data_IF_331856386731
#
_entry.id   IF_331856386731
#
_cell.length_a   1.000
_cell.length_b   1.000
_cell.length_c   1.000
_cell.angle_alpha   90.00
_cell.angle_beta   90.00
_cell.angle_gamma   90.00
#
_symmetry.space_group_name_H-M   'P 1'
#
loop_
_entity.id
_entity.type
_entity.pdbx_description
1 polymer ?
#
# COMPACT_ATOMS: atom_id res chain seq x y z
N UNK A 1 -0.70 -23.36 -7.71
CA UNK A 1 -0.35 -22.37 -9.19
C UNK A 1 1.05 -22.76 -9.29
N UNK A 2 1.32 -22.67 -10.11
CA UNK A 2 2.90 -22.78 -10.42
C UNK A 2 3.92 -21.41 -9.93
N UNK A 3 4.88 -21.50 -9.46
CA UNK A 3 5.69 -20.21 -9.17
C UNK A 3 5.75 -18.93 -10.91
N UNK A 4 4.54 -18.30 -9.76
CA UNK A 4 4.61 -17.12 -11.60
C UNK A 4 6.08 -16.94 -11.85
N UNK A 5 6.37 -17.56 -13.31
CA UNK A 5 7.24 -16.72 -13.93
C UNK A 5 7.38 -15.30 -14.32
N UNK A 6 8.30 -14.85 -13.67
CA UNK A 6 8.00 -12.94 -13.98
C UNK A 6 8.45 -12.61 -14.66
N UNK A 7 7.05 -11.98 -15.51
CA UNK A 7 7.21 -11.16 -16.60
C UNK A 7 8.44 -9.66 -16.79
N UNK A 8 9.47 -9.99 -17.23
CA UNK A 8 10.71 -8.65 -17.16
C UNK A 8 10.06 -8.11 -18.19
N UNK A 9 9.86 -6.76 -18.17
CA UNK A 9 9.65 -5.67 -18.93
C UNK A 9 11.27 -4.96 -20.00
N UNK A 10 11.31 -4.79 -20.39
CA UNK A 10 12.61 -4.00 -21.06
C UNK A 10 12.18 -2.94 -22.54
N UNK A 11 13.39 -1.76 -23.41
CA UNK A 11 13.06 -1.79 -23.94
C UNK A 11 13.84 -2.42 -25.13
N UNK A 12 13.23 -2.31 -26.78
CA UNK A 12 13.76 -3.10 -27.21
C UNK A 12 15.01 -2.16 -28.11
N UNK A 13 16.45 -2.97 -27.83
CA UNK A 13 17.30 -2.60 -27.55
C UNK A 13 18.35 -3.82 -28.84
N UNK A 14 18.56 -5.18 -28.79
CA UNK A 14 19.33 -6.15 -29.25
C UNK A 14 18.24 -6.22 -30.80
N UNK A 15 19.85 -6.33 -32.00
CA UNK A 15 19.40 -6.45 -33.19
C UNK A 15 18.41 -8.26 -33.01
N UNK A 16 18.78 -9.12 -32.63
CA UNK A 16 18.56 -10.43 -32.46
C UNK A 16 16.99 -10.16 -32.08
N UNK A 17 16.62 -9.44 -31.05
CA UNK A 17 14.84 -9.72 -30.43
C UNK A 17 14.30 -8.42 -31.61
N UNK A 18 15.10 -7.81 -32.11
CA UNK A 18 14.22 -6.89 -33.31
C UNK A 18 13.59 -7.77 -34.52
N UNK A 19 14.65 -8.78 -35.08
CA UNK A 19 13.66 -9.60 -35.98
C UNK A 19 12.65 -10.47 -35.39
N UNK A 20 12.53 -10.66 -33.92
CA UNK A 20 11.95 -11.88 -33.40
C UNK A 20 10.62 -11.34 -33.37
N UNK A 21 10.83 -9.93 -32.83
CA UNK A 21 9.96 -9.10 -32.88
C UNK A 21 8.92 -8.64 -34.28
N UNK A 22 9.79 -8.18 -35.16
CA UNK A 22 9.32 -8.45 -36.50
C UNK A 22 8.29 -10.04 -37.06
N UNK A 23 9.20 -11.24 -36.92
CA UNK A 23 8.32 -12.60 -37.06
C UNK A 23 6.73 -12.77 -36.35
N UNK A 24 7.15 -11.91 -34.84
CA UNK A 24 5.82 -12.59 -34.07
C UNK A 24 4.62 -11.37 -35.05
N UNK A 25 5.22 -9.90 -35.18
CA UNK A 25 4.07 -8.77 -35.81
C UNK A 25 3.41 -9.89 -37.05
N UNK A 26 4.53 -10.50 -37.57
CA UNK A 26 3.91 -10.89 -38.87
C UNK A 26 2.81 -12.19 -39.11
N UNK A 27 3.08 -12.78 -37.82
CA UNK A 27 2.38 -14.11 -37.12
C UNK A 27 1.29 -13.99 -36.45
N UNK A 28 1.26 -12.30 -35.96
CA UNK A 28 -0.14 -12.08 -35.51
C UNK A 28 -1.35 -11.48 -35.72
N UNK A 29 -0.99 -10.34 -36.85
CA UNK A 29 -1.86 -9.56 -37.86
C UNK A 29 -1.62 -10.08 -39.38
N UNK A 30 -3.02 -10.22 -40.35
CA UNK A 30 -3.17 -10.13 -41.44
C UNK A 30 -2.08 -9.51 -42.25
N UNK A 31 -1.49 -9.68 -43.41
CA UNK A 31 -0.45 -9.09 -44.19
C UNK A 31 -0.40 -7.63 -44.76
N UNK A 32 -1.85 -7.63 -45.00
CA UNK A 32 -2.33 -5.99 -44.45
C UNK A 32 -2.45 -4.92 -43.37
N UNK A 33 -2.31 -5.84 -42.15
CA UNK A 33 -2.10 -4.83 -41.35
C UNK A 33 -0.67 -5.02 -40.25
N UNK A 34 -0.51 -6.40 -40.60
CA UNK A 34 0.95 -6.08 -40.28
C UNK A 34 1.93 -5.30 -40.43
N UNK A 35 3.08 -4.80 -39.11
CA UNK A 35 3.75 -3.73 -39.62
C UNK A 35 5.36 -5.15 -40.21
N UNK A 36 6.06 -3.97 -41.06
CA UNK A 36 6.88 -4.92 -41.89
C UNK A 36 8.44 -4.57 -40.94
N UNK A 37 9.11 -5.13 -41.16
CA UNK A 37 10.59 -5.38 -40.79
C UNK A 37 10.71 -4.15 -41.05
N UNK A 38 10.84 -2.91 -41.53
CA UNK A 38 11.01 -1.61 -41.42
C UNK A 38 10.42 -0.82 -40.59
N UNK A 39 9.23 -1.27 -40.64
CA UNK A 39 8.29 -0.58 -39.74
C UNK A 39 9.01 -0.57 -38.44
N UNK A 40 8.33 -1.68 -37.79
CA UNK A 40 9.46 -2.48 -36.90
C UNK A 40 11.01 -1.54 -36.29
N UNK A 41 11.96 -1.61 -37.13
CA UNK A 41 12.58 -0.70 -36.91
C UNK A 41 12.73 0.68 -36.94
N UNK A 42 11.95 1.45 -37.71
CA UNK A 42 11.84 2.98 -37.87
C UNK A 42 10.54 2.91 -36.43
N UNK A 43 9.68 2.23 -35.50
CA UNK A 43 9.08 2.54 -34.41
C UNK A 43 10.41 2.42 -33.15
N UNK A 44 11.32 1.42 -33.22
CA UNK A 44 12.69 1.19 -32.54
C UNK A 44 13.43 2.72 -32.28
N UNK A 45 13.79 2.87 -33.74
CA UNK A 45 14.56 3.70 -33.81
C UNK A 45 13.90 4.93 -33.29
N UNK A 46 13.03 5.52 -33.64
CA UNK A 46 12.43 6.99 -33.54
C UNK A 46 11.65 7.02 -32.54
N UNK A 47 10.63 6.22 -32.06
CA UNK A 47 9.91 5.42 -30.60
C UNK A 47 10.46 4.57 -29.96
N UNK A 48 11.33 4.41 -29.87
CA UNK A 48 12.08 3.81 -28.90
C UNK A 48 11.65 3.60 -27.08
N UNK A 49 11.48 4.68 -26.55
CA UNK A 49 10.92 5.00 -24.96
C UNK A 49 9.49 3.99 -25.33
N UNK A 50 8.76 3.98 -26.38
CA UNK A 50 7.92 3.32 -26.67
C UNK A 50 7.68 2.05 -27.14
N UNK A 51 8.63 1.15 -26.92
CA UNK A 51 8.72 -0.09 -27.69
C UNK A 51 9.30 -0.53 -26.59
N UNK A 52 8.29 -1.78 -25.85
CA UNK A 52 8.50 -2.73 -24.79
C UNK A 52 8.65 -3.86 -25.26
N UNK A 53 9.80 -4.64 -25.38
CA UNK A 53 9.43 -6.47 -25.21
C UNK A 53 9.34 -6.91 -23.65
N UNK A 54 8.29 -8.09 -23.46
CA UNK A 54 7.98 -8.76 -22.00
C UNK A 54 9.12 -10.17 -22.11
N UNK A 55 10.08 -10.58 -21.06
CA UNK A 55 10.64 -11.52 -21.30
C UNK A 55 10.17 -12.59 -19.58
N UNK A 56 10.31 -14.07 -19.90
CA UNK A 56 9.45 -15.11 -18.73
C UNK A 56 11.27 -15.62 -18.77
N UNK A 57 11.32 -15.67 -17.26
CA UNK A 57 12.50 -15.96 -16.65
C UNK A 57 12.23 -17.24 -16.05
N UNK A 58 13.31 -18.37 -16.55
CA UNK A 58 12.44 -19.77 -15.87
C UNK A 58 14.48 -20.15 -15.01
N UNK A 59 15.11 -18.87 -14.31
CA UNK A 59 16.14 -18.59 -13.73
C UNK A 59 17.62 -18.90 -14.38
N UNK A 60 17.01 -19.58 -15.47
CA UNK A 60 18.93 -19.90 -16.11
C UNK A 60 18.84 -18.68 -17.62
N UNK A 61 17.54 -18.41 -17.98
CA UNK A 61 18.04 -18.18 -18.86
C UNK A 61 16.36 -16.72 -19.27
N UNK A 62 16.29 -15.82 -20.44
CA UNK A 62 15.15 -15.29 -20.56
C UNK A 62 14.87 -15.58 -21.64
N UNK A 63 13.82 -15.96 -22.14
CA UNK A 63 13.04 -15.83 -22.87
C UNK A 63 12.26 -14.74 -23.84
N UNK A 64 12.11 -14.46 -24.59
CA UNK A 64 11.21 -13.17 -25.46
C UNK A 64 9.82 -13.66 -25.69
N UNK A 65 8.88 -13.31 -24.98
CA UNK A 65 7.79 -13.84 -24.90
C UNK A 65 6.28 -13.07 -25.80
N UNK A 66 6.34 -11.48 -25.75
CA UNK A 66 5.43 -10.75 -26.32
C UNK A 66 6.37 -9.41 -26.12
N UNK A 67 5.71 -8.15 -27.27
CA UNK A 67 5.95 -6.55 -27.06
C UNK A 67 4.73 -5.81 -27.22
N UNK A 68 4.89 -4.72 -26.71
CA UNK A 68 3.98 -3.59 -26.68
C UNK A 68 5.10 -2.31 -27.40
N UNK A 69 3.88 -1.53 -28.61
CA UNK A 69 4.89 -0.70 -29.67
C UNK A 69 3.84 0.47 -29.74
N UNK A 70 4.28 1.67 -29.82
CA UNK A 70 3.67 2.81 -29.60
C UNK A 70 4.75 4.04 -30.96
N UNK A 71 3.65 5.06 -31.40
CA UNK A 71 4.52 6.36 -31.62
C UNK A 71 3.51 7.26 -31.25
N UNK A 72 4.04 8.69 -30.59
CA UNK A 72 3.48 9.63 -30.23
C UNK A 72 3.07 10.54 -31.55
N UNK A 73 1.70 11.08 -31.33
CA UNK A 73 1.57 12.04 -32.29
C UNK A 73 1.36 13.64 -31.40
N UNK A 74 1.30 14.65 -32.49
CA UNK A 74 0.80 15.88 -31.66
C UNK A 74 -0.94 16.49 -32.13
N UNK A 75 -1.21 15.38 -32.46
CA UNK A 75 -2.85 15.31 -33.29
C UNK A 75 -3.69 14.91 -31.83
N UNK A 76 -5.13 15.06 -32.03
CA UNK A 76 -5.89 14.46 -30.94
C UNK A 76 -7.17 13.37 -31.49
N UNK A 77 -6.44 12.75 -32.50
CA UNK A 77 -7.60 11.51 -33.21
C UNK A 77 -6.40 10.89 -33.92
N UNK A 78 -7.05 9.57 -33.87
CA UNK A 78 -6.25 8.32 -34.52
C UNK A 78 -6.79 8.38 -36.32
N UNK A 79 -5.83 8.57 -37.38
CA UNK A 79 -5.98 8.36 -38.86
C UNK A 79 -4.60 7.88 -39.21
N UNK A 80 -4.33 7.66 -40.58
CA UNK A 80 -3.28 6.97 -41.15
C UNK A 80 -1.98 7.76 -41.28
N UNK A 81 -2.16 9.31 -40.74
CA UNK A 81 -1.06 10.10 -40.95
C UNK A 81 -0.63 10.16 -39.20
N UNK A 82 -1.26 9.89 -38.36
CA UNK A 82 -1.46 9.92 -36.92
C UNK A 82 -0.39 8.75 -36.60
N UNK A 83 -0.38 7.77 -37.03
CA UNK A 83 -0.56 6.26 -37.11
C UNK A 83 0.85 6.51 -37.67
N UNK A 84 1.45 6.53 -38.76
CA UNK A 84 2.85 6.38 -39.52
C UNK A 84 3.97 7.11 -39.09
N UNK A 85 4.06 8.40 -38.54
CA UNK A 85 4.99 8.87 -37.90
C UNK A 85 4.86 8.93 -36.34
N UNK A 86 6.26 9.53 -36.27
CA UNK A 86 6.49 9.75 -34.50
C UNK A 86 6.85 11.30 -34.51
N UNK A 87 6.41 11.85 -33.47
CA UNK A 87 6.44 13.27 -33.04
C UNK A 87 7.08 13.28 -31.39
N UNK A 88 8.11 13.25 -31.40
CA UNK A 88 9.11 13.62 -29.72
C UNK A 88 7.77 14.26 -28.85
N UNK A 89 7.18 15.55 -29.44
CA UNK A 89 6.83 16.32 -29.03
C UNK A 89 5.19 16.41 -28.61
N UNK A 90 4.76 15.21 -29.15
CA UNK A 90 3.20 14.93 -29.08
C UNK A 90 2.80 14.51 -28.02
N UNK A 91 1.29 13.91 -27.66
CA UNK A 91 0.82 14.02 -26.23
C UNK A 91 -0.13 12.52 -26.32
N UNK A 92 -0.07 12.21 -27.12
CA UNK A 92 -1.16 11.23 -27.78
C UNK A 92 -0.31 10.18 -27.89
N UNK A 93 -0.18 9.04 -27.43
CA UNK A 93 0.92 7.58 -27.69
C UNK A 93 -0.76 6.91 -28.07
N UNK A 94 0.19 6.62 -29.50
CA UNK A 94 -1.06 5.71 -30.46
C UNK A 94 -0.33 4.11 -30.27
N UNK A 95 -0.38 3.31 -29.64
CA UNK A 95 -0.43 1.87 -29.71
C UNK A 95 -0.59 1.16 -31.04
N UNK A 96 0.36 0.65 -31.41
CA UNK A 96 0.36 -0.02 -32.64
C UNK A 96 -0.19 -1.62 -32.66
N UNK A 97 1.01 -2.38 -31.71
CA UNK A 97 0.59 -3.61 -31.53
C UNK A 97 1.08 -3.69 -30.04
N UNK A 98 0.12 -5.11 -29.95
CA UNK A 98 0.01 -5.99 -28.49
C UNK A 98 0.02 -7.27 -28.90
N UNK A 99 1.23 -8.08 -28.78
CA UNK A 99 1.12 -9.16 -29.56
C UNK A 99 2.21 -10.19 -27.89
N UNK A 100 1.41 -10.78 -27.91
CA UNK A 100 2.17 -12.36 -27.48
C UNK A 100 2.26 -13.26 -28.05
N UNK A 101 3.63 -14.05 -28.11
CA UNK A 101 3.90 -15.33 -29.17
C UNK A 101 2.99 -16.22 -28.87
N UNK A 102 2.81 -16.71 -29.98
CA UNK A 102 2.17 -18.11 -30.20
C UNK A 102 1.75 -19.20 -29.08
N UNK A 103 3.28 -19.29 -28.66
CA UNK A 103 3.72 -20.64 -27.76
C UNK A 103 3.14 -20.38 -26.43
N UNK A 104 3.04 -19.25 -26.06
CA UNK A 104 2.93 -18.57 -24.52
C UNK A 104 1.32 -17.63 -24.43
N UNK A 105 0.56 -17.60 -25.44
CA UNK A 105 -1.10 -17.21 -25.44
C UNK A 105 -2.15 -18.08 -24.57
N UNK A 106 -2.84 -17.76 -23.83
CA UNK A 106 -4.48 -17.88 -22.93
C UNK A 106 -3.72 -17.99 -21.46
N UNK A 107 -2.38 -17.55 -21.20
CA UNK A 107 -1.17 -17.70 -19.97
C UNK A 107 -1.72 -16.17 -19.41
N UNK A 108 -2.74 -15.35 -19.73
CA UNK A 108 -2.76 -14.04 -18.70
C UNK A 108 -1.56 -13.01 -19.40
N UNK A 109 -0.21 -13.38 -19.95
CA UNK A 109 0.56 -12.61 -20.09
C UNK A 109 0.46 -11.51 -20.94
N UNK A 110 -0.84 -11.36 -21.54
CA UNK A 110 -1.13 -10.08 -22.64
C UNK A 110 -1.38 -9.12 -21.59
N UNK A 111 -2.42 -9.29 -20.56
CA UNK A 111 -3.10 -8.45 -19.88
C UNK A 111 -1.93 -8.05 -18.86
N UNK A 112 -0.60 -8.89 -18.18
CA UNK A 112 0.56 -8.50 -17.83
C UNK A 112 0.85 -7.42 -18.38
N UNK A 113 1.53 -7.67 -19.69
CA UNK A 113 2.43 -6.67 -20.39
C UNK A 113 1.65 -5.79 -20.92
N UNK A 114 0.53 -5.77 -21.44
CA UNK A 114 -0.05 -4.68 -21.26
C UNK A 114 -0.37 -3.25 -20.16
N UNK A 115 -0.59 -3.89 -19.00
CA UNK A 115 -0.95 -3.05 -17.68
C UNK A 115 0.34 -2.44 -16.85
N UNK A 116 1.73 -3.73 -16.86
CA UNK A 116 2.75 -3.30 -17.16
C UNK A 116 3.70 -2.14 -17.94
N UNK A 117 3.13 -1.79 -19.33
CA UNK A 117 3.47 -1.40 -19.88
C UNK A 117 2.85 0.45 -19.96
N UNK A 118 1.80 0.67 -19.72
CA UNK A 118 0.90 1.71 -19.30
C UNK A 118 1.26 2.15 -18.01
N UNK A 119 1.88 1.30 -17.08
CA UNK A 119 2.20 1.86 -15.49
C UNK A 119 3.49 2.78 -15.74
N UNK A 120 4.02 1.81 -16.90
CA UNK A 120 5.47 2.50 -16.84
C UNK A 120 5.47 3.47 -17.64
N UNK A 121 4.43 3.75 -18.76
CA UNK A 121 4.49 5.29 -19.25
C UNK A 121 3.30 6.05 -18.58
N UNK A 122 2.94 5.95 -17.66
CA UNK A 122 2.38 6.87 -16.53
C UNK A 122 3.10 7.25 -15.50
N UNK A 123 4.20 6.79 -15.16
CA UNK A 123 4.91 6.60 -14.20
C UNK A 123 6.60 7.47 -15.06
N UNK A 124 6.85 7.27 -16.43
CA UNK A 124 8.15 8.08 -16.87
C UNK A 124 7.79 8.45 -18.02
N UNK A 125 6.54 9.14 -18.08
CA UNK A 125 6.44 9.63 -19.49
C UNK A 125 5.18 10.85 -19.01
N UNK A 126 5.90 11.75 -18.46
CA UNK A 126 4.26 13.11 -17.97
C UNK A 126 3.87 13.47 -19.13
N UNK A 127 4.41 13.60 -20.46
CA UNK A 127 3.53 14.63 -21.69
C UNK A 127 2.88 13.63 -21.99
N UNK A 128 2.72 12.28 -22.16
CA UNK A 128 1.76 11.36 -22.75
C UNK A 128 0.33 11.79 -21.72
N UNK A 129 -0.37 12.56 -22.17
CA UNK A 129 -1.91 12.84 -21.85
C UNK A 129 -2.58 11.80 -22.02
N UNK A 130 -2.69 11.21 -23.02
CA UNK A 130 -3.83 10.14 -23.72
C UNK A 130 -3.21 8.88 -24.26
N UNK A 131 -3.40 7.67 -23.89
CA UNK A 131 -3.40 6.31 -24.90
C UNK A 131 -4.09 5.91 -25.73
N UNK A 132 -4.10 5.70 -27.26
CA UNK A 132 -4.85 5.14 -27.73
C UNK A 132 -4.87 3.89 -28.68
N UNK A 133 -5.61 3.24 -29.24
CA UNK A 133 -5.39 2.04 -29.97
C UNK A 133 -6.24 1.89 -31.03
N UNK A 134 -6.20 1.14 -32.07
CA UNK A 134 -7.56 0.44 -32.60
C UNK A 134 -7.68 -0.97 -32.17
N UNK A 135 -8.74 -1.55 -32.25
CA UNK A 135 -8.91 -3.23 -31.75
C UNK A 135 -10.91 -3.72 -32.53
N UNK A 136 -10.38 -4.86 -33.09
CA UNK A 136 -11.33 -5.80 -33.31
C UNK A 136 -12.19 -6.16 -32.48
N UNK A 137 -13.47 -5.92 -32.54
CA UNK A 137 -14.90 -6.35 -31.85
C UNK A 137 -14.47 -7.16 -30.63
N UNK A 138 -13.92 -8.66 -30.90
CA UNK A 138 -13.56 -9.27 -30.10
C UNK A 138 -12.36 -9.21 -28.87
N UNK A 139 -11.46 -8.29 -29.42
CA UNK A 139 -10.29 -7.54 -28.31
C UNK A 139 -10.69 -6.13 -27.57
N UNK A 140 -12.14 -6.08 -27.65
CA UNK A 140 -12.88 -4.62 -26.72
C UNK A 140 -12.54 -5.09 -25.06
N UNK A 141 -13.20 -6.50 -25.24
CA UNK A 141 -13.27 -6.81 -23.44
C UNK A 141 -12.23 -7.08 -22.72
N UNK A 142 -11.26 -7.45 -23.50
CA UNK A 142 -9.75 -7.51 -23.22
C UNK A 142 -8.75 -6.13 -22.71
N UNK A 143 -8.86 -4.83 -23.99
CA UNK A 143 -8.50 -3.41 -23.43
C UNK A 143 -9.04 -3.20 -22.48
N UNK A 144 -10.21 -3.16 -22.37
CA UNK A 144 -11.14 -3.12 -21.31
C UNK A 144 -10.62 -3.47 -20.09
N UNK A 145 -10.84 -4.41 -19.87
CA UNK A 145 -10.01 -5.23 -18.62
C UNK A 145 -8.75 -4.38 -18.35
N UNK A 146 -7.98 -3.88 -19.07
CA UNK A 146 -6.67 -3.33 -19.14
C UNK A 146 -6.93 -1.82 -18.59
N UNK A 147 -7.91 -1.11 -18.13
CA UNK A 147 -8.44 0.17 -18.05
C UNK A 147 -8.53 1.30 -18.94
N UNK A 148 -8.70 0.41 -20.57
CA UNK A 148 -9.02 1.21 -21.28
C UNK A 148 -10.95 1.51 -21.87
N UNK A 149 -11.11 2.52 -21.80
CA UNK A 149 -12.29 2.53 -22.94
C UNK A 149 -12.64 3.31 -24.34
N UNK A 150 -14.18 2.27 -24.41
CA UNK A 150 -14.37 2.28 -25.99
C UNK A 150 -14.60 4.00 -26.23
N UNK A 151 -14.18 4.39 -27.26
CA UNK A 151 -14.69 5.86 -27.12
C UNK A 151 -15.75 5.86 -28.79
N UNK A 152 -15.44 5.57 -29.79
CA UNK A 152 -16.38 5.24 -30.94
C UNK A 152 -15.72 4.19 -31.85
N UNK A 153 -16.51 3.94 -32.92
CA UNK A 153 -16.06 3.08 -34.43
C UNK A 153 -15.24 4.10 -34.73
N UNK A 154 -14.02 2.94 -35.32
CA UNK A 154 -13.22 4.16 -35.86
C UNK A 154 -13.43 4.01 -37.32
N UNK A 155 -13.07 5.23 -37.94
CA UNK A 155 -13.15 6.05 -39.23
C UNK A 155 -12.22 5.50 -39.75
N UNK A 156 -11.25 4.67 -39.46
CA UNK A 156 -9.74 3.98 -40.21
C UNK A 156 -10.99 2.52 -40.49
N UNK A 157 -10.18 2.15 -41.57
CA UNK A 157 -10.49 0.67 -42.43
C UNK A 157 -9.75 0.30 -43.03
N UNK A 158 -8.95 -0.67 -42.39
CA UNK A 158 -8.14 -1.72 -42.88
C UNK A 158 -8.59 -3.02 -42.39
N UNK A 159 -8.39 -3.93 -43.79
CA UNK A 159 -9.45 -4.82 -43.87
C UNK A 159 -10.59 -4.84 -44.05
N UNK A 160 -11.66 -6.08 -43.83
CA UNK A 160 -12.74 -6.19 -43.89
C UNK A 160 -13.50 -5.73 -42.52
N UNK A 161 -13.63 -6.30 -41.16
CA UNK A 161 -13.76 -5.91 -40.12
C UNK A 161 -13.75 -4.44 -39.80
N UNK A 162 -15.10 -3.64 -38.94
CA UNK A 162 -14.56 -2.42 -38.38
C UNK A 162 -14.02 -2.60 -36.97
N UNK A 163 -13.01 -1.25 -37.33
CA UNK A 163 -12.56 -1.13 -35.54
C UNK A 163 -12.90 0.08 -34.96
N UNK A 164 -12.52 -0.26 -33.31
CA UNK A 164 -12.90 0.21 -32.21
C UNK A 164 -11.87 1.00 -32.15
N UNK A 165 -12.25 3.04 -31.93
CA UNK A 165 -10.89 3.40 -30.69
C UNK A 165 -11.24 2.92 -29.57
N UNK A 166 -10.19 2.83 -28.53
CA UNK A 166 -10.28 2.48 -27.16
C UNK A 166 -9.17 3.70 -26.55
N UNK A 167 -9.28 4.27 -25.25
CA UNK A 167 -8.52 5.55 -25.28
C UNK A 167 -8.53 4.64 -23.35
N UNK A 168 -7.10 5.47 -22.90
CA UNK A 168 -7.08 5.65 -21.66
C UNK A 168 -6.62 7.30 -21.49
N UNK A 169 -7.26 8.18 -20.57
CA UNK A 169 -7.13 9.11 -19.82
C UNK A 169 -5.74 8.82 -19.13
N UNK A 170 -4.73 9.25 -19.27
CA UNK A 170 -3.22 9.11 -18.40
C UNK A 170 -3.34 10.22 -16.92
N UNK A 171 -3.71 11.34 -17.62
CA UNK A 171 -4.23 12.40 -16.50
C UNK A 171 -5.26 11.50 -15.10
N UNK A 172 -5.94 11.23 -15.55
CA UNK A 172 -7.22 10.63 -14.76
C UNK A 172 -6.37 9.23 -13.72
N UNK A 173 -5.34 7.88 -14.93
CA UNK A 173 -4.63 7.50 -14.78
C UNK A 173 -3.86 7.40 -13.39
N UNK A 174 -3.23 8.20 -13.80
CA UNK A 174 -2.21 9.05 -12.77
C UNK A 174 -2.50 9.74 -11.66
N UNK A 175 -3.84 9.58 -11.07
CA UNK A 175 -4.34 10.02 -10.14
C UNK A 175 -4.47 9.10 -8.83
N UNK A 176 -3.76 8.96 -7.36
CA UNK A 176 -3.36 7.86 -6.56
C UNK A 176 -5.11 7.82 -5.81
N UNK A 177 -5.13 6.51 -5.94
CA UNK A 177 -6.34 5.55 -5.21
C UNK A 177 -6.02 5.98 -3.79
N UNK A 178 -6.95 6.33 -2.83
CA UNK A 178 -6.72 6.16 -1.57
C UNK A 178 -7.88 5.50 -1.47
N UNK A 179 -7.28 4.76 -0.01
CA UNK A 179 -8.25 3.42 0.79
C UNK A 179 -8.44 4.12 2.11
N UNK A 180 -9.54 4.14 2.73
CA UNK A 180 -9.66 4.14 4.12
C UNK A 180 -9.94 2.67 5.14
N UNK A 181 -9.01 2.19 5.80
CA UNK A 181 -9.49 1.27 6.61
C UNK A 181 -9.28 1.73 7.89
N UNK A 182 -10.09 1.19 9.07
CA UNK A 182 -10.30 0.71 10.13
C UNK A 182 -9.67 -0.23 10.90
N UNK A 183 -8.34 0.13 11.53
CA UNK A 183 -7.32 -1.09 12.00
C UNK A 183 -7.88 -1.73 13.15
N UNK A 184 -7.06 -2.94 13.87
CA UNK A 184 -7.37 -3.49 14.92
C UNK A 184 -9.25 -3.68 15.11
N UNK A 185 -9.87 -3.93 13.67
CA UNK A 185 -11.59 -3.79 14.00
C UNK A 185 -12.02 -4.94 12.82
N UNK A 186 -13.16 -5.56 12.82
CA UNK A 186 -14.04 -6.12 11.99
C UNK A 186 -14.79 -5.42 11.50
N UNK A 187 -15.61 -4.19 12.58
CA UNK A 187 -16.38 -3.86 12.20
C UNK A 187 -16.30 -2.56 11.46
N UNK A 188 -16.77 -1.57 10.81
CA UNK A 188 -16.95 -0.25 10.27
C UNK A 188 -17.08 0.00 11.17
N UNK A 189 -16.10 1.64 11.48
CA UNK A 189 -16.34 2.61 12.34
C UNK A 189 -15.92 2.48 13.99
N UNK A 190 -15.25 1.39 13.86
CA UNK A 190 -14.50 0.79 15.10
C UNK A 190 -13.15 0.77 14.64
N UNK A 191 -12.50 0.63 15.88
CA UNK A 191 -10.31 0.59 15.32
C UNK A 191 -10.25 1.85 15.23
N UNK A 192 -8.97 2.03 14.74
CA UNK A 192 -8.13 3.51 14.41
C UNK A 192 -8.23 3.19 12.88
N UNK A 193 -8.85 4.68 12.49
CA UNK A 193 -8.85 5.18 10.97
C UNK A 193 -7.66 5.47 11.05
N UNK A 194 -7.19 4.87 9.59
CA UNK A 194 -6.32 5.41 8.59
C UNK A 194 -6.50 5.71 7.03
N UNK A 195 -6.27 6.72 6.35
CA UNK A 195 -5.93 6.80 4.98
C UNK A 195 -4.94 6.20 4.37
N UNK A 196 -5.25 5.76 3.50
CA UNK A 196 -3.32 5.08 2.89
C UNK A 196 -4.00 5.43 1.66
N UNK A 197 -2.60 6.00 0.67
CA UNK A 197 -2.70 6.58 -0.38
C UNK A 197 -1.43 6.08 -1.00
N UNK A 198 -1.68 5.09 -2.27
CA UNK A 198 -0.99 4.56 -3.15
C UNK A 198 -0.39 5.41 -4.07
N UNK A 199 0.90 5.38 -4.44
CA UNK A 199 1.81 6.39 -4.80
C UNK A 199 2.22 5.58 -6.12
N UNK A 200 2.55 5.98 -7.28
CA UNK A 200 3.63 5.42 -8.45
C UNK A 200 5.02 5.71 -7.83
N UNK A 201 6.45 4.73 -7.88
CA UNK A 201 7.24 5.32 -7.71
C UNK A 201 8.19 6.69 -8.10
N UNK A 202 7.59 7.07 -8.86
CA UNK A 202 7.98 8.45 -9.70
C UNK A 202 6.98 9.65 -8.75
N UNK A 203 5.61 9.37 -8.33
CA UNK A 203 5.36 10.58 -7.48
C UNK A 203 5.72 10.52 -5.88
N UNK A 204 6.01 9.24 -5.41
CA UNK A 204 6.44 8.75 -3.69
C UNK A 204 7.84 10.18 -3.95
N UNK A 205 8.62 10.07 -5.17
CA UNK A 205 10.15 10.46 -4.77
C UNK A 205 10.43 11.43 -5.80
N UNK A 206 9.36 12.02 -6.02
CA UNK A 206 8.99 13.80 -6.65
C UNK A 206 9.51 14.67 -5.73
N UNK A 207 10.44 15.76 -5.91
CA UNK A 207 11.07 16.70 -5.26
C UNK A 207 9.32 17.50 -5.18
N UNK A 208 9.36 18.05 -4.01
CA UNK A 208 7.87 19.12 -3.21
C UNK A 208 6.91 17.44 -2.92
N UNK A 209 7.04 16.78 -2.70
CA UNK A 209 6.33 15.16 -2.74
C UNK A 209 5.85 15.42 -1.14
N UNK A 210 6.84 15.81 -0.09
CA UNK A 210 6.61 16.09 1.80
C UNK A 210 5.22 16.64 1.36
N UNK A 211 5.48 17.99 1.18
CA UNK A 211 4.52 18.70 1.52
C UNK A 211 3.27 18.76 0.79
N UNK A 212 3.24 18.08 -0.39
CA UNK A 212 1.76 17.57 -0.78
C UNK A 212 1.11 16.26 -0.02
N UNK A 213 1.68 15.10 0.74
CA UNK A 213 1.86 14.39 1.16
C UNK A 213 0.87 15.05 2.74
N UNK A 214 1.95 16.21 3.06
CA UNK A 214 1.60 16.79 4.34
C UNK A 214 0.12 17.33 4.18
N UNK A 215 -0.33 18.00 3.13
CA UNK A 215 -1.63 18.80 2.71
C UNK A 215 -2.48 17.94 2.61
N UNK A 216 -2.17 16.20 1.95
CA UNK A 216 -3.59 15.57 2.10
C UNK A 216 -3.54 15.00 3.53
N UNK A 217 -2.65 15.25 4.49
CA UNK A 217 -2.84 14.33 5.55
C UNK A 217 -3.80 15.37 6.55
N UNK A 218 -3.47 16.71 6.55
CA UNK A 218 -3.83 17.65 6.69
C UNK A 218 -5.95 17.75 6.93
N UNK A 219 -5.76 17.52 5.32
CA UNK A 219 -7.16 17.33 4.61
C UNK A 219 -8.14 16.64 5.06
N UNK A 220 -7.26 15.09 5.63
CA UNK A 220 -8.16 13.98 5.70
C UNK A 220 -8.39 14.33 7.04
N UNK A 221 -7.39 14.66 8.26
CA UNK A 221 -7.45 15.15 9.54
C UNK A 221 -7.85 13.85 10.29
N UNK A 222 -7.30 12.24 9.43
CA UNK A 222 -7.20 11.18 10.56
C UNK A 222 -6.40 11.38 11.56
N UNK A 223 -6.24 10.52 12.23
CA UNK A 223 -4.44 10.37 13.15
C UNK A 223 -3.70 10.01 12.43
N UNK A 224 -3.43 9.25 11.42
CA UNK A 224 -2.34 9.56 10.14
C UNK A 224 -2.98 9.57 8.63
N UNK A 225 -2.45 9.70 7.89
CA UNK A 225 -2.63 9.30 6.42
C UNK A 225 -1.34 8.50 6.13
N UNK A 226 -1.07 6.95 5.65
CA UNK A 226 0.27 6.54 5.00
C UNK A 226 0.05 7.05 3.92
N UNK A 227 1.35 6.65 3.17
CA UNK A 227 1.75 6.97 1.25
C UNK A 227 2.54 5.60 1.73
N UNK A 228 1.95 4.97 0.19
CA UNK A 228 2.83 3.71 0.14
C UNK A 228 3.33 3.84 -1.22
N UNK A 229 4.43 3.24 -1.94
CA UNK A 229 5.03 3.49 -2.91
C UNK A 229 5.52 2.04 -3.48
N UNK A 230 5.75 1.28 -4.44
CA UNK A 230 6.13 -0.55 -4.73
C UNK A 230 7.76 0.32 -5.01
N UNK A 231 8.74 -0.51 -4.07
CA UNK A 231 10.19 -0.42 -4.53
C UNK A 231 10.61 -2.08 -5.31
N UNK A 232 11.81 -1.22 -5.89
CA UNK A 232 11.98 -2.35 -6.76
C UNK A 232 13.06 -3.87 -6.23
N UNK A 233 12.67 -4.66 -6.78
CA UNK A 233 13.28 -5.89 -5.68
C UNK A 233 14.93 -5.95 -5.88
N UNK A 234 15.42 -6.15 -5.43
CA UNK A 234 16.99 -6.29 -5.45
C UNK A 234 17.17 -7.88 -5.65
N UNK A 235 18.42 -8.50 -6.26
CA UNK A 235 18.95 -10.12 -6.22
C UNK A 235 18.84 -10.59 -5.00
N UNK A 236 18.70 -9.74 -3.75
CA UNK A 236 18.38 -10.22 -2.55
C UNK A 236 17.27 -10.51 -1.69
N UNK A 237 16.67 -10.17 -2.61
CA UNK A 237 14.99 -10.20 -2.50
C UNK A 237 14.52 -11.28 -2.66
N UNK A 238 14.03 -12.29 -1.41
CA UNK A 238 13.44 -13.38 -2.07
C UNK A 238 11.98 -13.46 -2.46
N UNK A 239 11.53 -14.06 -3.27
CA UNK A 239 10.55 -14.57 -4.40
C UNK A 239 9.37 -14.31 -3.29
N UNK A 240 9.10 -14.80 -2.26
CA UNK A 240 7.64 -14.29 -1.56
C UNK A 240 8.11 -12.55 -0.98
N UNK A 241 8.35 -12.12 -1.01
CA UNK A 241 9.14 -10.36 -0.18
C UNK A 241 8.37 -9.28 -1.58
N UNK A 242 7.40 -8.34 -0.97
CA UNK A 242 7.07 -7.38 -1.47
C UNK A 242 7.40 -6.40 -0.78
N UNK A 243 8.30 -5.51 -2.06
CA UNK A 243 9.07 -4.51 -1.45
C UNK A 243 8.19 -2.91 -1.81
N UNK A 244 7.42 -1.93 -0.15
CA UNK A 244 7.35 -0.90 -0.77
C UNK A 244 8.17 -0.01 0.21
N UNK A 245 8.37 1.76 0.02
CA UNK A 245 8.23 2.55 0.24
C UNK A 245 7.31 2.94 1.26
N UNK A 246 7.46 3.19 2.52
CA UNK A 246 5.68 3.74 3.53
C UNK A 246 6.56 5.29 4.08
N UNK A 247 5.53 5.90 4.41
CA UNK A 247 5.46 7.19 5.45
C UNK A 247 3.90 7.25 5.83
N UNK A 248 4.21 8.26 6.75
CA UNK A 248 2.93 8.57 7.45
C UNK A 248 3.16 9.58 8.41
N UNK A 249 2.17 10.60 7.83
CA UNK A 249 1.60 11.94 8.18
C UNK A 249 0.49 11.96 9.18
N UNK A 250 0.58 12.64 10.16
CA UNK A 250 -0.45 13.46 11.05
C UNK A 250 -0.76 14.87 10.38
N UNK A 251 -1.22 15.52 10.60
CA UNK A 251 -2.28 16.85 10.30
C UNK A 251 -1.37 17.41 10.90
N UNK A 252 -0.65 17.32 11.32
CA UNK A 252 0.90 18.38 11.81
C UNK A 252 2.50 18.20 11.21
N UNK A 253 2.89 16.72 11.20
CA UNK A 253 3.87 16.39 10.58
C UNK A 253 3.83 15.42 10.44
N UNK A 254 5.09 14.47 9.86
CA UNK A 254 5.51 13.49 9.31
C UNK A 254 5.84 12.57 10.19
N UNK A 255 5.54 11.44 10.93
CA UNK A 255 5.89 10.11 11.78
C UNK A 255 7.29 9.11 11.51
N UNK A 256 7.97 8.83 12.45
CA UNK A 256 9.27 8.12 12.51
C UNK A 256 8.72 6.58 12.08
N UNK A 257 7.41 6.23 13.09
CA UNK A 257 6.56 5.15 13.26
C UNK A 257 5.65 5.04 13.34
N UNK A 258 4.13 4.34 12.74
CA UNK A 258 2.64 4.30 13.32
C UNK A 258 2.35 2.66 13.09
N UNK A 259 1.91 2.40 13.90
CA UNK A 259 1.63 0.67 13.87
C UNK A 259 0.30 0.80 13.49
N UNK A 260 -0.94 1.67 13.28
CA UNK A 260 -2.40 1.10 12.81
C UNK A 260 -2.52 1.16 11.50
N UNK A 261 -1.56 2.50 11.23
CA UNK A 261 -1.27 3.11 9.46
C UNK A 261 -0.40 1.68 8.64
N UNK A 262 0.85 1.36 9.45
CA UNK A 262 0.94 0.50 8.57
C UNK A 262 0.11 -0.91 8.53
N UNK A 263 -0.61 -1.69 9.90
CA UNK A 263 -1.38 -2.10 9.40
C UNK A 263 -2.17 -2.28 8.16
N UNK A 264 -3.20 -0.94 7.99
CA UNK A 264 -3.92 -0.34 7.40
C UNK A 264 -3.57 -0.46 5.66
N UNK A 265 -2.02 0.05 5.56
CA UNK A 265 -1.70 -0.23 4.37
C UNK A 265 -1.24 -1.40 3.97
N UNK A 266 -0.77 -2.69 4.73
CA UNK A 266 -0.74 -3.74 4.39
C UNK A 266 -2.52 -3.72 3.89
N UNK A 267 -3.57 -3.99 4.71
CA UNK A 267 -4.65 -4.26 4.22
C UNK A 267 -5.18 -3.66 2.74
N UNK A 268 -4.89 -2.15 2.41
CA UNK A 268 -4.98 -1.29 1.48
C UNK A 268 -4.19 -2.05 0.08
N UNK A 269 -3.21 -2.48 0.49
CA UNK A 269 -2.54 -3.10 -0.32
C UNK A 269 -3.37 -4.50 -0.79
N UNK A 270 -3.32 -5.14 0.01
CA UNK A 270 -4.02 -6.39 -0.37
C UNK A 270 -5.30 -6.58 -0.83
N UNK A 271 -6.41 -5.15 -0.61
CA UNK A 271 -7.66 -4.84 -1.38
C UNK A 271 -7.53 -4.65 -2.59
N UNK A 272 -6.23 -3.31 -2.99
CA UNK A 272 -6.19 -3.48 -3.92
C UNK A 272 -5.49 -4.49 -5.27
N UNK A 273 -5.25 -5.55 -4.60
CA UNK A 273 -4.57 -6.37 -5.28
C UNK A 273 -3.38 -6.68 -5.99
N UNK A 274 -2.69 -5.82 -4.87
CA UNK A 274 -1.36 -5.32 -5.38
C UNK A 274 -0.30 -6.73 -4.54
N UNK A 275 -1.09 -7.11 -3.74
CA UNK A 275 -0.67 -8.38 -2.61
C UNK A 275 -1.16 -9.04 -2.57
N UNK A 276 -0.57 -10.23 -2.27
CA UNK A 276 -1.57 -11.84 -1.82
C UNK A 276 -1.15 -12.02 -0.34
N UNK A 277 -2.45 -12.84 0.24
CA UNK A 277 -2.02 -13.10 1.61
C UNK A 277 -0.92 -14.15 1.76
N UNK A 278 0.09 -14.63 0.78
CA UNK A 278 1.47 -15.50 0.70
C UNK A 278 2.51 -14.98 0.87
N UNK A 279 2.48 -13.30 0.47
CA UNK A 279 3.65 -12.63 0.48
C UNK A 279 3.80 -12.03 1.90
N UNK A 280 5.27 -12.01 1.92
CA UNK A 280 5.40 -10.81 3.41
C UNK A 280 5.73 -9.28 2.66
N UNK A 281 5.32 -8.61 3.76
CA UNK A 281 6.06 -7.33 2.94
C UNK A 281 7.16 -6.30 3.82
N UNK A 282 7.64 -5.93 2.96
CA UNK A 282 8.35 -4.97 3.59
C UNK A 282 8.15 -3.70 3.29
N UNK A 283 8.47 -2.83 3.94
CA UNK A 283 8.16 -1.49 4.61
C UNK A 283 9.23 -1.02 5.04
N UNK A 284 10.08 -0.54 3.72
CA UNK A 284 11.00 0.72 4.16
C UNK A 284 10.72 2.17 4.80
N UNK A 285 11.28 2.62 5.95
CA UNK A 285 10.50 3.82 6.69
C UNK A 285 11.65 4.70 6.85
N UNK A 286 11.20 5.42 8.03
CA UNK A 286 12.51 6.30 8.87
C UNK A 286 12.87 5.17 9.86
N UNK A 287 12.65 4.56 10.09
CA UNK A 287 12.59 3.53 11.27
C UNK A 287 13.37 2.35 10.99
N UNK A 288 13.84 2.62 9.78
CA UNK A 288 13.86 1.20 9.12
C UNK A 288 13.07 0.47 8.51
N UNK A 289 13.23 -1.10 8.13
CA UNK A 289 12.56 -2.11 7.32
C UNK A 289 11.44 -2.33 8.80
N UNK A 290 9.95 -2.40 8.17
CA UNK A 290 9.19 -3.04 9.04
C UNK A 290 8.51 -4.25 8.23
N UNK A 291 8.13 -5.37 8.65
CA UNK A 291 7.75 -6.34 8.45
C UNK A 291 6.50 -7.08 8.39
N UNK A 292 5.75 -7.01 7.53
CA UNK A 292 4.45 -7.45 8.22
C UNK A 292 3.64 -8.69 7.15
N UNK A 293 2.93 -9.84 7.89
CA UNK A 293 2.60 -10.73 7.08
C UNK A 293 1.38 -11.26 7.26
N UNK A 294 0.56 -11.83 6.45
CA UNK A 294 -1.09 -12.29 6.63
C UNK A 294 -1.13 -13.35 7.44
N UNK A 295 -2.06 -13.51 8.15
CA UNK A 295 -2.39 -14.94 9.11
C UNK A 295 -4.21 -15.12 8.33
N UNK A 296 -4.59 -16.29 8.04
CA UNK A 296 -6.33 -16.53 7.71
C UNK A 296 -6.41 -17.79 8.94
N UNK A 297 -7.08 -16.77 9.78
CA UNK A 297 -7.81 -17.68 10.99
C UNK A 297 -8.84 -18.95 10.69
N UNK A 298 -8.68 -20.02 10.58
CA UNK A 298 -8.92 -21.43 9.70
C UNK A 298 -10.70 -21.17 10.23
N UNK A 299 -10.86 -20.89 11.33
CA UNK A 299 -12.38 -21.19 11.96
C UNK A 299 -13.29 -20.19 11.50
N UNK A 300 -12.54 -18.99 11.21
CA UNK A 300 -13.66 -17.64 11.58
C UNK A 300 -13.02 -17.06 10.28
N UNK A 301 -12.13 -17.68 9.24
CA UNK A 301 -11.74 -17.04 8.27
C UNK A 301 -11.27 -15.55 8.13
N UNK A 302 -11.19 -15.29 9.27
CA UNK A 302 -11.07 -13.69 9.05
C UNK A 302 -9.31 -13.50 8.60
N UNK A 303 -9.27 -12.79 7.90
CA UNK A 303 -7.99 -11.85 7.91
C UNK A 303 -6.73 -11.10 8.88
N UNK A 304 -6.02 -11.69 9.43
CA UNK A 304 -5.24 -10.89 10.46
C UNK A 304 -3.62 -10.24 9.56
N UNK A 305 -3.29 -8.77 10.00
CA UNK A 305 -2.07 -8.60 9.36
C UNK A 305 -1.25 -8.84 10.54
N UNK A 306 0.35 -8.94 10.77
CA UNK A 306 0.98 -9.37 11.76
C UNK A 306 1.97 -8.69 11.62
N UNK A 307 2.38 -8.13 12.39
CA UNK A 307 3.25 -7.14 12.48
C UNK A 307 4.65 -6.88 13.05
N UNK A 308 5.61 -7.24 12.73
CA UNK A 308 6.93 -7.36 13.75
C UNK A 308 7.45 -6.39 13.71
N UNK A 309 7.52 -6.32 15.38
CA UNK A 309 8.19 -4.60 16.40
C UNK A 309 9.06 -4.58 17.16
N UNK A 310 9.97 -4.32 17.46
CA UNK A 310 10.94 -4.40 18.82
C UNK A 310 9.85 -4.10 19.97
N UNK A 311 10.11 -4.65 20.91
CA UNK A 311 9.69 -4.66 22.12
C UNK A 311 9.84 -3.30 22.68
N UNK A 312 9.37 -2.87 23.57
CA UNK A 312 9.80 -1.02 24.12
C UNK A 312 9.53 -1.75 26.03
N UNK A 313 10.75 -2.54 26.57
CA UNK A 313 10.95 -2.74 27.92
C UNK A 313 10.79 -1.03 28.78
N UNK A 314 10.02 -1.78 29.92
CA UNK A 314 9.48 -0.67 30.95
C UNK A 314 10.57 -0.04 31.94
N UNK A 315 11.05 0.88 32.30
CA UNK A 315 11.40 1.15 33.81
C UNK A 315 10.40 1.57 34.93
N UNK A 316 10.77 1.23 35.82
CA UNK A 316 10.35 2.25 37.19
C UNK A 316 10.47 3.97 36.74
N UNK A 317 9.01 4.17 37.03
CA UNK A 317 9.03 5.49 36.96
C UNK A 317 10.07 6.59 37.36
N UNK A 318 10.62 7.77 36.90
CA UNK A 318 11.84 8.44 37.63
C UNK A 318 11.56 9.20 38.58
N UNK A 319 12.36 9.84 39.73
CA UNK A 319 11.65 10.11 40.83
C UNK A 319 11.07 11.61 40.39
N UNK A 320 11.22 12.01 39.21
CA UNK A 320 9.95 13.45 38.81
C UNK A 320 8.55 12.83 38.57
N UNK A 321 8.38 11.71 38.40
CA UNK A 321 6.92 10.96 38.50
C UNK A 321 5.98 11.20 39.42
N UNK A 322 5.73 11.92 39.78
CA UNK A 322 4.55 12.29 41.25
C UNK A 322 3.13 11.22 41.40
N UNK A 323 3.42 10.33 41.87
CA UNK A 323 2.14 9.03 42.09
C UNK A 323 0.78 10.11 41.81
N UNK A 324 0.44 11.57 42.82
CA UNK A 324 -0.48 12.16 43.46
C UNK A 324 -1.58 12.98 42.06
N UNK A 325 0.11 13.57 41.17
CA UNK A 325 -0.03 14.18 40.30
C UNK A 325 -0.45 13.49 39.21
N UNK A 326 -0.06 12.14 38.56
CA UNK A 326 -0.27 11.35 37.85
C UNK A 326 -2.41 10.97 37.97
N UNK A 327 -2.28 10.18 39.32
CA UNK A 327 -3.51 10.33 40.10
C UNK A 327 -4.90 11.47 39.58
N UNK A 328 -3.79 12.56 40.24
CA UNK A 328 -5.04 13.92 39.64
C UNK A 328 -5.28 14.60 38.60
N UNK A 329 -4.37 14.18 37.38
CA UNK A 329 -4.44 13.93 36.12
C UNK A 329 -5.51 13.00 35.38
N UNK A 330 -5.37 11.60 36.07
CA UNK A 330 -6.73 11.11 35.98
C UNK A 330 -7.54 10.85 36.02
N UNK A 331 -7.98 11.49 37.03
CA UNK A 331 -9.06 11.86 37.91
C UNK A 331 -9.64 11.09 38.92
N UNK A 332 -8.47 10.37 39.24
CA UNK A 332 -8.69 9.05 40.22
C UNK A 332 -8.15 9.44 42.15
N UNK A 333 -8.07 8.21 42.60
CA UNK A 333 -7.62 8.56 44.03
C UNK A 333 -6.23 8.01 43.67
N UNK A 334 -5.06 8.25 44.18
CA UNK A 334 -3.65 7.64 44.33
C UNK A 334 -3.97 6.23 44.32
N UNK A 335 -4.58 5.27 45.48
CA UNK A 335 -4.75 4.38 45.85
C UNK A 335 -4.96 3.59 45.19
N UNK A 336 -5.77 3.88 44.03
CA UNK A 336 -6.12 3.04 42.48
C UNK A 336 -5.18 2.67 41.43
N UNK A 337 -4.11 3.48 41.43
CA UNK A 337 -3.00 3.42 40.63
C UNK A 337 -1.84 2.10 41.21
N UNK A 338 -1.88 1.06 40.90
CA UNK A 338 -1.75 -0.30 41.05
C UNK A 338 0.50 -0.34 40.33
N UNK A 339 0.04 0.33 39.66
CA UNK A 339 2.05 0.69 39.51
C UNK A 339 1.74 1.79 38.24
N UNK A 340 3.30 2.13 38.38
CA UNK A 340 3.37 3.37 37.46
C UNK A 340 5.08 2.97 36.35
N UNK A 341 5.18 2.68 35.04
CA UNK A 341 6.30 2.75 34.55
C UNK A 341 6.65 3.64 33.19
N UNK A 342 7.90 3.93 33.34
CA UNK A 342 8.18 4.85 32.15
C UNK A 342 8.63 3.60 30.86
N UNK A 343 8.06 3.85 29.73
CA UNK A 343 8.50 3.60 28.68
C UNK A 343 9.04 4.52 27.68
N UNK A 344 8.92 4.19 26.68
CA UNK A 344 10.36 5.09 25.95
C UNK A 344 10.37 6.49 25.51
N UNK A 345 8.85 6.69 25.57
CA UNK A 345 8.53 8.25 25.24
C UNK A 345 6.86 8.35 26.37
N UNK A 346 6.50 7.69 26.91
CA UNK A 346 5.12 7.49 27.36
C UNK A 346 4.93 7.04 28.56
N UNK A 347 4.04 7.16 29.82
CA UNK A 347 4.00 6.74 30.97
C UNK A 347 3.59 5.37 30.69
N UNK A 348 3.39 4.09 31.24
CA UNK A 348 2.09 3.32 31.86
C UNK A 348 1.62 3.23 33.22
N UNK A 349 0.64 3.35 33.37
CA UNK A 349 0.37 3.65 34.31
C UNK A 349 -0.76 2.25 34.94
N UNK A 350 -0.83 1.60 35.74
CA UNK A 350 -1.52 0.19 36.14
C UNK A 350 -2.63 0.30 37.19
N UNK A 351 -3.75 0.71 37.02
CA UNK A 351 -4.84 0.93 37.94
C UNK A 351 -5.67 -0.23 38.16
N UNK A 352 -6.66 0.19 39.04
CA UNK A 352 -7.61 -1.46 39.28
C UNK A 352 -8.52 -1.49 38.22
N UNK A 353 -9.38 -2.35 38.05
CA UNK A 353 -10.37 -2.76 36.85
C UNK A 353 -11.72 -1.70 37.22
N UNK A 354 -12.09 -1.44 38.86
CA UNK A 354 -13.31 -0.91 38.98
C UNK A 354 -12.88 0.54 38.24
N UNK A 355 -11.67 1.04 38.64
CA UNK A 355 -11.27 2.81 38.18
C UNK A 355 -11.08 2.65 36.70
N UNK A 356 -10.43 1.93 36.00
CA UNK A 356 -10.36 1.84 34.61
C UNK A 356 -11.81 2.25 34.12
N UNK A 357 -12.73 2.00 33.74
CA UNK A 357 -14.01 2.02 33.34
C UNK A 357 -15.25 3.02 33.58
N UNK A 358 -14.68 3.67 34.68
CA UNK A 358 -15.45 5.29 34.90
C UNK A 358 -13.72 6.56 35.18
N UNK A 359 -13.41 6.50 34.17
CA UNK A 359 -11.72 7.27 34.17
C UNK A 359 -11.98 8.72 33.30
N UNK A 360 -12.10 9.43 33.98
CA UNK A 360 -12.00 10.83 33.31
C UNK A 360 -10.98 11.67 33.64
N UNK A 361 -10.05 11.52 32.01
CA UNK A 361 -8.88 11.99 32.36
C UNK A 361 -9.04 13.73 32.87
N UNK A 362 -8.22 14.30 33.02
CA UNK A 362 -8.07 15.86 32.93
C UNK A 362 -7.02 16.20 32.08
N UNK A 363 -7.38 16.20 30.96
CA UNK A 363 -6.54 16.82 29.71
C UNK A 363 -5.60 18.24 29.56
N UNK A 364 -6.02 18.65 30.25
CA UNK A 364 -5.53 20.07 30.66
C UNK A 364 -4.44 19.78 31.53
N UNK A 365 -5.02 18.84 32.31
CA UNK A 365 -3.40 18.57 33.96
C UNK A 365 -2.34 17.71 32.63
N UNK A 366 -2.63 16.65 32.27
CA UNK A 366 -2.32 15.72 31.32
C UNK A 366 -1.12 16.10 29.96
N UNK A 367 -1.36 17.44 29.56
CA UNK A 367 -0.92 18.47 28.45
C UNK A 367 0.10 18.99 29.26
N UNK A 368 0.42 18.92 30.63
CA UNK A 368 1.59 19.76 31.16
C UNK A 368 2.51 18.69 31.68
N UNK A 369 2.46 17.61 31.53
CA UNK A 369 3.41 16.21 31.61
C UNK A 369 4.32 16.38 30.32
N UNK A 370 5.70 16.31 30.84
CA UNK A 370 6.95 16.13 29.83
C UNK A 370 7.04 15.19 29.26
N UNK A 371 5.95 13.43 29.10
CA UNK A 371 6.02 12.55 28.03
C UNK A 371 4.98 12.99 27.35
N UNK A 372 5.31 11.96 25.97
CA UNK A 372 4.32 11.89 24.67
C UNK A 372 2.56 11.81 25.24
N UNK A 373 2.69 10.32 26.12
CA UNK A 373 1.21 9.90 26.42
C UNK A 373 1.51 9.09 27.68
N UNK A 374 0.18 9.13 28.38
CA UNK A 374 -0.33 7.83 29.03
C UNK A 374 -0.75 6.48 28.43
N UNK A 375 -0.25 5.64 28.64
CA UNK A 375 -0.99 4.00 28.71
C UNK A 375 -1.43 3.47 29.96
N UNK A 376 -2.73 3.90 29.75
CA UNK A 376 -3.01 3.28 31.00
C UNK A 376 -3.83 2.18 31.02
N UNK A 377 -3.89 1.14 32.11
CA UNK A 377 -3.73 -0.32 31.92
C UNK A 377 -4.48 -1.09 32.92
N UNK A 378 -5.64 -1.76 32.43
CA UNK A 378 -6.46 -2.91 33.57
C UNK A 378 -6.16 -4.27 33.27
N UNK A 379 -5.87 -5.61 34.46
CA UNK A 379 -6.61 -6.69 33.87
C UNK A 379 -7.89 -6.54 33.76
N UNK A 380 -8.63 -7.30 32.30
CA UNK A 380 -9.57 -7.78 32.13
C UNK A 380 -10.19 -8.27 33.56
N UNK A 381 -12.18 -8.18 34.23
CA UNK A 381 -12.12 -9.64 34.63
C UNK A 381 -12.75 -10.81 34.13
N UNK A 382 -12.76 -11.79 35.20
CA UNK A 382 -13.02 -12.98 34.90
C UNK A 382 -13.95 -13.16 34.29
N UNK A 383 -13.85 -14.01 32.93
CA UNK A 383 -15.39 -14.59 32.49
C UNK A 383 -15.58 -13.41 31.58
N UNK A 384 -15.11 -12.19 30.93
CA UNK A 384 -15.40 -11.30 30.18
C UNK A 384 -15.93 -11.59 28.77
N UNK A 385 -16.41 -11.80 28.33
CA UNK A 385 -17.33 -11.80 26.95
C UNK A 385 -16.59 -11.57 25.90
N UNK A 386 -15.45 -10.76 25.78
CA UNK A 386 -14.85 -10.90 24.39
C UNK A 386 -13.39 -11.60 24.74
N UNK A 387 -13.27 -12.34 25.66
CA UNK A 387 -12.54 -13.25 26.16
C UNK A 387 -10.77 -12.19 25.77
N UNK A 388 -10.59 -11.24 26.15
CA UNK A 388 -9.64 -10.39 26.12
C UNK A 388 -8.66 -10.70 27.90
N UNK A 389 -7.30 -10.80 27.85
CA UNK A 389 -6.64 -10.56 28.90
C UNK A 389 -6.39 -8.77 30.02
N UNK A 390 -6.21 -8.04 28.64
CA UNK A 390 -6.25 -6.65 29.20
C UNK A 390 -6.84 -5.55 28.58
N UNK A 391 -7.08 -4.40 29.53
CA UNK A 391 -7.75 -3.61 28.69
C UNK A 391 -6.52 -2.32 29.03
N UNK A 392 -6.85 -1.16 27.60
CA UNK A 392 -6.41 -0.13 27.75
C UNK A 392 -6.74 1.05 27.20
N UNK A 393 -6.18 2.29 27.90
CA UNK A 393 -6.86 3.65 27.06
C UNK A 393 -5.54 4.37 26.93
N UNK A 394 -5.22 4.91 25.61
CA UNK A 394 -4.19 6.07 25.51
C UNK A 394 -4.17 7.55 25.77
N UNK A 395 -3.50 8.44 26.39
CA UNK A 395 -3.96 9.38 26.14
C UNK A 395 -2.53 10.34 25.79
N UNK A 396 -2.84 11.48 24.85
CA UNK A 396 -1.51 12.10 24.85
C UNK A 396 -1.78 13.64 24.38
N UNK A 397 -2.08 14.37 25.29
CA UNK A 397 -3.00 15.76 24.95
C UNK A 397 -2.17 16.73 24.72
N UNK A 398 -0.74 16.19 24.71
CA UNK A 398 0.62 17.53 24.94
C UNK A 398 0.94 17.64 23.44
N UNK A 399 0.43 16.48 22.85
CA UNK A 399 0.59 16.16 20.91
C UNK A 399 -0.56 16.12 20.37
N UNK A 400 -1.59 16.66 21.19
CA UNK A 400 -3.00 16.98 19.88
C UNK A 400 -3.71 16.00 20.35
N UNK A 401 -3.79 14.73 21.02
CA UNK A 401 -4.72 13.43 20.53
C UNK A 401 -4.56 13.59 21.86
N UNK A 402 -5.98 14.14 22.52
CA UNK A 402 -6.65 13.87 23.71
C UNK A 402 -6.84 12.56 24.21
N UNK A 403 -7.43 11.40 23.03
CA UNK A 403 -7.78 9.88 23.92
C UNK A 403 -7.33 9.37 22.32
N UNK A 404 -6.61 8.12 22.00
CA UNK A 404 -6.38 7.96 20.71
C UNK A 404 -6.95 6.59 20.87
N UNK A 405 -8.23 5.87 19.64
CA UNK A 405 -8.83 4.94 19.74
C UNK A 405 -8.13 3.53 19.89
N UNK A 406 -7.24 3.37 19.03
CA UNK A 406 -6.08 1.86 19.25
C UNK A 406 -4.36 1.94 18.59
N UNK A 407 -3.67 2.14 19.67
CA UNK A 407 -2.26 2.70 19.71
C UNK A 407 -1.50 1.44 19.71
N UNK A 408 -1.30 0.79 18.69
CA UNK A 408 -0.13 0.08 17.98
C UNK A 408 0.99 0.16 19.03
N UNK A 409 2.16 1.24 19.31
CA UNK A 409 3.19 1.71 19.90
C UNK A 409 3.16 0.77 21.41
N UNK A 410 1.97 1.54 21.95
CA UNK A 410 1.57 1.49 23.49
C UNK A 410 1.61 -0.17 23.82
N UNK A 411 1.33 -0.99 22.68
CA UNK A 411 1.08 -2.16 22.82
C UNK A 411 2.60 -2.71 23.16
N UNK A 412 3.62 -2.23 22.15
CA UNK A 412 5.31 -2.62 22.31
C UNK A 412 5.17 -2.66 23.59
N UNK A 413 5.04 -1.95 24.63
CA UNK A 413 5.43 -1.71 25.92
C UNK A 413 4.47 -2.48 26.81
N UNK A 414 3.01 -2.55 26.21
CA UNK A 414 1.90 -3.36 27.09
C UNK A 414 1.96 -4.87 27.27
N UNK A 415 2.99 -5.39 25.97
CA UNK A 415 3.16 -6.80 26.19
C UNK A 415 4.49 -7.34 26.95
N UNK A 416 5.05 -6.51 27.05
CA UNK A 416 6.76 -7.43 28.05
C UNK A 416 5.87 -6.90 29.20
N UNK A 417 5.23 -5.96 30.21
CA UNK A 417 4.90 -5.53 31.02
C UNK A 417 4.26 -6.45 31.50
N UNK A 418 2.96 -6.77 30.68
CA UNK A 418 1.58 -7.88 31.45
C UNK A 418 2.00 -9.17 31.18
N UNK A 419 3.11 -9.84 30.13
CA UNK A 419 3.69 -11.10 29.69
C UNK A 419 3.79 -12.05 31.55
N UNK A 420 5.08 -11.28 32.15
CA UNK A 420 5.59 -11.99 33.53
C UNK A 420 4.33 -11.72 34.55
N UNK A 421 3.36 -10.94 34.63
CA UNK A 421 2.12 -11.08 35.80
C UNK A 421 1.21 -11.49 35.25
N UNK A 422 0.65 -12.10 33.78
CA UNK A 422 -0.13 -13.13 33.33
C UNK A 422 0.19 -14.80 33.15
N UNK A 423 1.78 -14.71 33.33
CA UNK A 423 2.76 -15.61 32.91
C UNK A 423 2.32 -16.35 31.64
N UNK A 424 2.29 -15.57 30.66
CA UNK A 424 1.97 -15.96 29.16
C UNK A 424 2.72 -15.16 27.92
N UNK A 425 3.14 -15.48 26.94
CA UNK A 425 3.44 -14.99 25.87
C UNK A 425 2.82 -14.82 24.79
N UNK A 426 1.43 -15.06 24.73
CA UNK A 426 0.38 -14.27 24.09
C UNK A 426 -0.42 -13.69 24.55
N UNK A 427 -0.74 -12.10 24.67
CA UNK A 427 -1.57 -11.40 25.10
C UNK A 427 -2.83 -10.94 24.03
N UNK A 428 -4.37 -11.04 24.71
CA UNK A 428 -5.14 -10.53 23.75
C UNK A 428 -5.83 -9.18 24.17
N UNK A 429 -5.32 -8.06 24.09
CA UNK A 429 -6.03 -6.61 24.73
C UNK A 429 -6.92 -6.19 23.60
N UNK A 430 -7.70 -5.62 24.72
CA UNK A 430 -8.40 -4.19 23.94
C UNK A 430 -8.15 -2.74 24.02
N UNK A 431 -8.21 -2.18 23.86
CA UNK A 431 -8.08 -0.84 23.65
C UNK A 431 -9.73 0.48 23.21
N UNK A 432 -10.02 1.26 23.74
CA UNK A 432 -11.37 1.72 23.29
C UNK A 432 -11.06 3.03 24.13
N UNK A 433 -11.94 4.52 23.50
CA UNK A 433 -12.14 5.46 23.87
C UNK A 433 -13.63 5.37 24.07
N UNK A 434 -14.42 6.21 24.80
CA UNK A 434 -16.44 6.47 24.46
C UNK A 434 -16.86 5.73 23.14
N UNK A 435 -16.07 5.42 22.40
CA UNK A 435 -16.97 6.28 21.11
C UNK A 435 -16.41 4.97 19.98
N UNK A 436 -15.27 4.71 20.40
CA UNK A 436 -14.66 3.14 19.17
C UNK A 436 -13.60 2.41 20.32
N UNK A 437 -13.18 1.44 19.64
CA UNK A 437 -12.05 0.50 20.25
C UNK A 437 -11.69 -0.47 19.08
N UNK A 438 -10.65 -1.10 19.56
CA UNK A 438 -10.37 -2.29 19.07
C UNK A 438 -9.51 -3.05 19.45
N UNK A 439 -9.21 -4.55 18.61
CA UNK A 439 -8.66 -5.53 19.36
C UNK A 439 -7.33 -5.88 18.73
N UNK A 440 -6.26 -6.18 19.85
CA UNK A 440 -4.81 -6.73 19.38
C UNK A 440 -4.43 -8.27 19.67
N UNK A 441 -3.84 -8.68 19.31
CA UNK A 441 -2.80 -9.87 19.92
C UNK A 441 -1.84 -9.49 20.02
N UNK A 442 -1.36 -9.81 21.22
CA UNK A 442 0.26 -9.71 20.82
C UNK A 442 1.25 -11.09 21.20
N UNK A 443 2.01 -11.26 20.09
CA UNK A 443 2.71 -12.42 20.18
C UNK A 443 4.29 -12.49 20.84
N UNK A 444 4.56 -12.36 21.93
CA UNK A 444 6.17 -12.31 22.91
C UNK A 444 6.94 -12.77 21.95
N UNK A 445 8.05 -12.98 21.25
CA UNK A 445 9.11 -13.51 20.75
C UNK A 445 10.40 -14.12 21.98
N UNK A 446 9.88 -15.12 22.49
CA UNK A 446 10.93 -14.96 23.73
C UNK A 446 12.72 -15.69 23.01
N UNK A 447 12.82 -15.90 21.94
CA UNK A 447 14.23 -15.63 20.74
C UNK A 447 14.89 -14.66 20.24
N UNK A 448 15.71 -13.80 20.52
CA UNK A 448 16.25 -12.78 20.11
C UNK A 448 16.30 -11.91 20.59
N UNK A 449 16.40 -10.32 20.05
CA UNK A 449 16.46 -9.11 20.72
C UNK A 449 15.25 -8.36 21.32
N UNK A 450 14.15 -9.39 21.74
CA UNK A 450 13.18 -8.67 22.38
C UNK A 450 11.90 -8.41 20.76
N UNK A 451 10.82 -9.14 20.76
CA UNK A 451 9.99 -8.31 19.52
C UNK A 451 8.50 -9.01 20.17
N UNK A 452 7.84 -8.00 19.75
CA UNK A 452 6.46 -8.48 19.67
C UNK A 452 5.82 -8.05 18.39
N UNK A 453 5.03 -9.51 17.70
CA UNK A 453 4.01 -9.32 17.13
C UNK A 453 2.77 -8.87 17.34
N UNK A 454 2.45 -7.47 16.79
CA UNK A 454 0.83 -7.20 16.95
C UNK A 454 0.53 -7.78 15.46
N UNK A 455 -0.68 -8.25 15.77
CA UNK A 455 -1.64 -8.79 14.93
C UNK A 455 -3.27 -8.30 15.07
N UNK A 456 -3.74 -7.71 14.03
CA UNK A 456 -4.89 -7.49 13.90
C UNK A 456 -5.89 -7.61 13.24
N UNK A 457 -6.93 -7.35 12.70
CA UNK A 457 -7.94 -7.34 11.97
C UNK A 457 -8.03 -5.74 11.13
N UNK A 458 -8.45 -5.75 10.02
CA UNK A 458 -9.20 -4.50 9.29
C UNK A 458 -10.28 -5.00 8.41
N UNK A 459 -10.75 -3.80 8.64
CA UNK A 459 -12.17 -3.40 7.30
C UNK A 459 -11.59 -2.10 6.66
N UNK A 460 -12.04 -2.83 5.15
CA UNK A 460 -12.26 -1.00 3.97
C UNK A 460 -12.82 -0.85 4.65
N UNK A 461 -13.33 0.68 4.56
CA UNK A 461 -14.80 1.35 4.70
C UNK A 461 -14.76 2.41 3.80
N UNK A 462 -14.15 2.99 2.83
CA UNK A 462 -13.93 3.76 1.91
C UNK A 462 -12.64 3.65 0.51
N UNK A 463 -13.52 3.90 -0.18
CA UNK A 463 -12.71 3.16 -1.34
C UNK A 463 -12.53 4.89 -2.46
N UNK A 464 -11.69 5.49 -3.02
CA UNK A 464 -11.35 6.85 -3.32
C UNK A 464 -10.26 7.09 -4.45
N UNK A 465 -10.49 8.32 -5.00
CA UNK A 465 -9.26 8.73 -5.71
C UNK A 465 -9.01 10.06 -5.44
N UNK A 466 -7.81 10.77 -5.28
CA UNK A 466 -7.27 12.11 -5.43
C UNK A 466 -7.88 12.69 -6.77
N UNK A 467 -8.02 13.61 -6.61
CA UNK A 467 -8.06 14.80 -8.00
C UNK A 467 -6.60 15.07 -8.34
N UNK A 468 -5.55 15.54 -7.41
CA UNK A 468 -4.41 15.97 -7.66
C UNK A 468 -3.01 14.58 -7.47
N UNK A 469 -2.38 14.96 -7.86
CA UNK A 469 -1.04 13.69 -7.31
C UNK A 469 0.25 14.87 -7.06
N UNK A 470 1.80 14.26 -6.43
CA UNK A 470 2.93 15.32 -6.29
C UNK A 470 3.09 15.51 -7.57
#
# INVERSE_FOLDING_TARGET
>A
MSPSSLLRLALLTEEADIRRVAAMEAASYPVDEAATESGVRFRQKNAGPFFWVGYLSNGESETLVGFVNGTLTARDELDDESMSQHDPLGSLLCIHSVVVDQAFRRRGLATQLLKRYVAMILDSQPQVKRVMLLAKAYLVGFYVSCGLSVTRLSPVVHGLDPWFELELDCQKARRPPMIQVDAFSSESFQGNPAAVVLLSPAAYHKPGASDWMQRVAMENNLSETAYAAPRDRTAKTPDDVAEYDLRWFTPGAEVKLCGHATLSTAFALHDAGRVTTSQRLHFHTLSGVLVCRFEVQQESHKLLVLMDFPEQPTEPAGPNVVLGEVAAALSIQPSAILDVKQATTDLLVRVTPEVFSVLKPDFVRLSQSDVRGFAVTAEMPQGNESNVDIQSRFFAPRVGVNEDPVTGSAHCALGPYWAPLLKRTTIKAQQFTPVRGGYLTLDLVAAGPGRVLLKGEGVVVLRGQLTSSP
#
